data_IF_307988270468
#
_entry.id   IF_307988270468
#
_cell.length_a   1.000
_cell.length_b   1.000
_cell.length_c   1.000
_cell.angle_alpha   90.00
_cell.angle_beta   90.00
_cell.angle_gamma   90.00
#
_symmetry.space_group_name_H-M   'P 1'
#
loop_
_entity.id
_entity.type
_entity.pdbx_description
1 polymer ?
#
# COMPACT_ATOMS: atom_id res chain seq x y z
N UNK A 1 -1.75 -21.71 0.63
CA UNK A 1 -2.85 -20.47 1.38
C UNK A 1 -2.58 -20.39 2.72
N UNK A 2 -2.06 -20.18 3.64
CA UNK A 2 -2.51 -19.81 5.05
C UNK A 2 -3.46 -20.06 5.34
N UNK A 3 -3.41 -20.47 6.63
CA UNK A 3 -4.83 -21.08 7.59
C UNK A 3 -5.22 -19.91 7.48
N UNK A 4 -6.65 -19.88 7.62
CA UNK A 4 -8.08 -18.68 8.09
C UNK A 4 -7.54 -18.29 9.56
N UNK A 5 -7.98 -19.56 10.18
CA UNK A 5 -7.91 -20.04 11.88
C UNK A 5 -6.70 -19.03 12.61
N UNK A 6 -5.32 -19.13 11.83
CA UNK A 6 -4.53 -18.54 11.90
C UNK A 6 -4.05 -16.85 11.43
N UNK A 7 -4.54 -16.58 10.91
CA UNK A 7 -5.02 -15.23 10.06
C UNK A 7 -5.45 -14.27 11.70
N UNK A 8 -7.20 -14.98 11.50
CA UNK A 8 -8.25 -14.68 12.69
C UNK A 8 -7.31 -14.45 13.63
N UNK A 9 -6.50 -15.31 14.42
CA UNK A 9 -5.89 -15.24 15.76
C UNK A 9 -4.62 -14.04 15.85
N UNK A 10 -3.77 -14.06 15.01
CA UNK A 10 -2.53 -12.93 14.66
C UNK A 10 -2.86 -12.12 13.54
N UNK A 11 -3.62 -11.84 12.63
CA UNK A 11 -3.42 -10.32 12.00
C UNK A 11 -3.93 -9.43 12.73
N UNK A 12 -3.48 -7.84 12.37
CA UNK A 12 -3.70 -7.01 12.71
C UNK A 12 -5.11 -6.63 12.57
N UNK A 13 -6.16 -6.37 13.89
CA UNK A 13 -7.46 -6.15 13.58
C UNK A 13 -8.10 -5.16 13.30
N UNK A 14 -7.15 -3.67 12.61
CA UNK A 14 -7.30 -3.20 11.73
C UNK A 14 -7.33 -3.48 10.25
N UNK A 15 -7.51 -4.86 9.93
CA UNK A 15 -7.84 -5.47 8.43
C UNK A 15 -8.63 -6.41 8.28
N UNK A 16 -9.68 -6.40 7.79
CA UNK A 16 -10.27 -7.51 7.53
C UNK A 16 -9.88 -8.61 6.59
N UNK A 17 -10.10 -10.10 6.97
CA UNK A 17 -9.41 -11.02 7.34
C UNK A 17 -9.41 -11.49 5.44
N UNK A 18 -10.49 -11.04 5.03
CA UNK A 18 -10.20 -11.12 3.35
C UNK A 18 -8.82 -10.29 2.84
N UNK A 19 -8.74 -9.26 3.40
CA UNK A 19 -7.72 -8.40 2.90
C UNK A 19 -6.39 -9.02 3.45
N UNK A 20 -6.36 -9.64 4.53
CA UNK A 20 -4.98 -10.32 4.88
C UNK A 20 -4.96 -11.48 4.24
N UNK A 21 -5.83 -11.91 3.72
CA UNK A 21 -5.81 -13.31 2.58
C UNK A 21 -4.82 -12.99 1.23
N UNK A 22 -5.65 -12.01 0.79
CA UNK A 22 -5.34 -11.51 -0.70
C UNK A 22 -4.02 -11.03 -0.59
N UNK A 23 -3.55 -9.97 0.51
CA UNK A 23 -1.88 -9.76 0.77
C UNK A 23 -0.97 -10.91 0.96
N UNK A 24 -1.35 -11.49 1.79
CA UNK A 24 -0.48 -12.82 2.39
C UNK A 24 -0.48 -14.05 0.74
N UNK A 25 -1.43 -14.22 0.18
CA UNK A 25 -0.84 -14.90 -0.91
C UNK A 25 -0.51 -14.25 -2.17
N UNK A 26 -0.53 -12.42 -2.23
CA UNK A 26 0.46 -12.22 -3.55
C UNK A 26 1.06 -11.62 -3.05
N UNK A 27 2.07 -11.40 -1.85
CA UNK A 27 2.92 -10.84 -1.32
C UNK A 27 3.66 -11.51 -0.20
N UNK A 28 3.24 -12.03 0.20
CA UNK A 28 3.76 -12.74 1.15
C UNK A 28 4.56 -14.02 0.84
N UNK A 29 4.54 -15.32 1.90
CA UNK A 29 5.36 -16.59 1.53
C UNK A 29 4.57 -17.77 2.86
N UNK A 30 4.47 -19.01 2.08
CA UNK A 30 3.55 -19.91 2.98
C UNK A 30 4.66 -20.48 4.24
N UNK A 31 5.93 -19.98 3.62
CA UNK A 31 6.93 -20.65 4.97
C UNK A 31 7.37 -19.23 5.79
N UNK A 32 7.06 -19.82 7.46
CA UNK A 32 7.54 -18.60 7.99
C UNK A 32 9.24 -18.19 8.02
N UNK A 33 9.87 -19.44 7.73
CA UNK A 33 11.65 -19.21 7.40
C UNK A 33 11.90 -18.25 6.32
N UNK A 34 10.91 -18.40 5.37
CA UNK A 34 11.55 -18.08 3.95
C UNK A 34 11.99 -16.27 4.78
N UNK A 35 13.43 -16.21 3.78
CA UNK A 35 14.53 -15.15 3.73
C UNK A 35 14.33 -14.67 2.30
N UNK A 36 14.03 -13.28 1.38
CA UNK A 36 14.38 -13.46 0.30
C UNK A 36 15.15 -11.58 0.77
N UNK A 37 16.76 -12.25 -0.28
CA UNK A 37 17.93 -10.76 -0.22
C UNK A 37 17.81 -10.04 -1.70
N UNK A 38 17.75 -9.24 -1.83
CA UNK A 38 18.07 -8.24 -2.91
C UNK A 38 18.62 -7.18 -2.75
N UNK A 39 19.32 -7.34 -3.89
CA UNK A 39 20.89 -5.86 -3.91
C UNK A 39 20.47 -5.51 -4.82
N UNK A 40 20.29 -4.12 -4.88
CA UNK A 40 19.66 -3.35 -6.46
C UNK A 40 18.26 -3.92 -6.98
N UNK A 41 18.20 -4.04 -8.10
CA UNK A 41 17.32 -4.83 -9.08
C UNK A 41 17.87 -6.33 -8.95
N UNK A 42 19.26 -6.93 -8.47
CA UNK A 42 19.58 -8.44 -8.20
C UNK A 42 18.58 -9.64 -7.06
N UNK A 43 17.92 -10.35 -7.27
CA UNK A 43 17.91 -11.41 -6.47
C UNK A 43 19.39 -11.77 -6.03
N UNK A 44 19.69 -12.11 -4.47
CA UNK A 44 20.74 -13.40 -4.12
C UNK A 44 20.03 -14.30 -3.81
N UNK A 45 20.49 -15.43 -4.38
CA UNK A 45 20.20 -16.76 -4.14
C UNK A 45 20.87 -17.30 -2.61
N UNK A 46 20.10 -17.71 -1.86
CA UNK A 46 20.49 -17.94 -0.42
C UNK A 46 20.39 -19.63 -0.32
N UNK A 47 21.08 -20.44 0.59
CA UNK A 47 20.58 -21.18 0.92
C UNK A 47 18.81 -21.40 2.48
N UNK A 48 18.02 -22.33 1.54
CA UNK A 48 16.66 -21.98 2.09
C UNK A 48 17.66 -22.35 3.61
N UNK A 49 16.95 -21.36 4.84
CA UNK A 49 17.32 -21.95 5.86
C UNK A 49 16.26 -23.12 6.81
N UNK A 50 16.28 -24.16 7.00
CA UNK A 50 15.61 -25.32 8.07
C UNK A 50 15.22 -25.00 9.59
N UNK A 51 15.86 -23.92 10.14
CA UNK A 51 15.04 -23.75 11.51
C UNK A 51 15.63 -22.28 11.42
N UNK A 52 15.16 -21.71 12.97
CA UNK A 52 14.88 -20.06 13.18
C UNK A 52 16.03 -19.61 13.33
N UNK A 53 16.86 -20.25 13.93
CA UNK A 53 18.26 -19.91 14.64
C UNK A 53 19.16 -19.72 12.68
N UNK A 54 19.27 -20.81 11.46
CA UNK A 54 19.70 -20.37 10.39
C UNK A 54 19.42 -19.10 9.72
N UNK A 55 18.22 -18.77 9.71
CA UNK A 55 17.25 -18.02 9.53
C UNK A 55 17.74 -16.60 9.95
N UNK A 56 17.51 -16.58 11.01
CA UNK A 56 18.45 -14.68 11.53
C UNK A 56 19.77 -14.80 11.72
N UNK A 57 20.29 -15.68 11.81
CA UNK A 57 21.62 -15.79 10.86
C UNK A 57 22.24 -15.21 9.55
N UNK A 58 21.32 -15.71 8.56
CA UNK A 58 21.23 -15.28 7.69
C UNK A 58 20.82 -13.69 6.87
N UNK A 59 19.25 -13.63 8.11
CA UNK A 59 18.80 -12.52 8.32
C UNK A 59 20.32 -11.20 8.60
N UNK A 60 20.29 -11.21 9.62
CA UNK A 60 22.09 -10.55 10.20
C UNK A 60 23.14 -10.10 9.09
N UNK A 61 23.48 -11.18 8.85
CA UNK A 61 24.29 -11.09 7.54
C UNK A 61 24.20 -9.97 6.63
N UNK A 62 22.85 -10.34 6.09
CA UNK A 62 21.97 -9.30 4.54
C UNK A 62 21.75 -7.77 4.97
N UNK A 63 21.32 -7.66 6.45
CA UNK A 63 20.62 -6.60 7.03
C UNK A 63 21.58 -5.29 6.23
N UNK A 64 20.85 -3.71 6.09
CA UNK A 64 22.08 -2.80 6.32
C UNK A 64 22.68 -2.49 4.97
N UNK A 65 22.59 -3.89 4.24
CA UNK A 65 23.87 -4.10 2.60
C UNK A 65 22.52 -4.07 1.64
N UNK A 66 21.64 -4.84 2.17
CA UNK A 66 20.64 -5.44 1.43
C UNK A 66 19.08 -4.92 1.99
N UNK A 67 18.36 -5.19 0.60
CA UNK A 67 16.78 -5.34 0.81
C UNK A 67 16.64 -6.93 1.68
N UNK A 68 16.09 -7.39 3.05
CA UNK A 68 16.24 -8.30 3.55
C UNK A 68 14.49 -8.49 4.05
N UNK A 69 13.53 -9.35 3.09
CA UNK A 69 12.50 -9.68 3.21
C UNK A 69 12.26 -10.84 3.97
N UNK A 70 11.53 -10.66 5.12
CA UNK A 70 11.07 -12.06 6.03
C UNK A 70 9.91 -12.56 6.80
N UNK A 71 9.68 -14.03 6.38
CA UNK A 71 8.47 -14.49 6.75
C UNK A 71 7.72 -14.85 5.82
N UNK A 72 6.13 -14.80 6.71
CA UNK A 72 5.15 -15.32 6.03
C UNK A 72 4.39 -13.81 5.40
N UNK A 73 4.69 -12.66 6.02
CA UNK A 73 4.37 -11.36 5.39
C UNK A 73 5.46 -10.85 4.52
N UNK A 74 6.42 -11.57 4.48
CA UNK A 74 7.81 -10.92 3.36
C UNK A 74 8.09 -9.22 4.12
N UNK A 75 8.11 -9.11 5.41
CA UNK A 75 8.07 -8.11 6.84
C UNK A 75 9.62 -7.48 6.07
N UNK A 76 9.71 -6.43 5.63
CA UNK A 76 11.17 -5.51 5.60
C UNK A 76 11.96 -5.69 6.90
N UNK A 77 13.11 -6.26 7.03
CA UNK A 77 13.43 -7.22 8.53
C UNK A 77 14.53 -5.81 8.96
N UNK A 78 14.97 -4.97 7.81
CA UNK A 78 15.63 -3.90 7.87
C UNK A 78 15.27 -2.48 8.74
N UNK A 79 13.76 -2.73 9.22
CA UNK A 79 12.89 -1.49 9.15
C UNK A 79 13.45 -1.57 10.83
N UNK A 80 13.47 0.26 10.94
CA UNK A 80 13.55 0.50 12.11
C UNK A 80 14.47 0.69 13.35
N UNK A 81 16.20 -0.69 12.40
CA UNK A 81 16.61 -0.90 13.36
C UNK A 81 18.14 -0.38 12.68
N UNK A 82 18.82 -0.22 13.56
CA UNK A 82 20.16 0.60 13.15
C UNK A 82 21.48 -0.49 12.97
N UNK A 83 21.42 -1.82 13.55
CA UNK A 83 22.20 -2.82 13.93
C UNK A 83 21.92 -4.39 13.58
N UNK A 84 22.57 -5.48 12.67
CA UNK A 84 21.70 -6.80 13.03
C UNK A 84 21.82 -7.38 14.59
N UNK A 85 22.24 -6.73 15.54
CA UNK A 85 22.36 -7.50 16.75
C UNK A 85 20.84 -6.92 17.71
N UNK A 86 20.11 -5.76 17.18
CA UNK A 86 18.76 -5.49 16.89
C UNK A 86 17.86 -6.46 17.17
N UNK A 87 18.04 -7.35 15.73
CA UNK A 87 16.74 -7.79 14.97
C UNK A 87 16.48 -8.98 15.89
N UNK A 88 15.00 -8.94 16.46
CA UNK A 88 14.64 -10.23 17.21
C UNK A 88 14.27 -11.53 16.51
N UNK A 89 14.25 -12.52 17.03
CA UNK A 89 13.88 -13.78 16.53
C UNK A 89 12.88 -14.21 16.17
N UNK A 90 11.21 -12.66 16.66
CA UNK A 90 10.22 -12.69 16.47
C UNK A 90 9.80 -12.52 14.72
N UNK A 91 10.43 -12.13 13.96
CA UNK A 91 10.65 -11.56 12.82
C UNK A 91 10.13 -13.27 11.94
N UNK A 92 10.90 -14.54 12.44
CA UNK A 92 10.59 -15.65 11.79
C UNK A 92 9.42 -16.39 12.52
N UNK A 93 8.99 -16.33 13.66
CA UNK A 93 8.11 -16.53 14.47
C UNK A 93 6.34 -16.63 13.62
N UNK A 94 6.01 -17.66 13.21
CA UNK A 94 4.90 -17.19 12.35
C UNK A 94 3.81 -16.51 12.80
N UNK A 95 3.11 -16.13 13.70
CA UNK A 95 1.98 -15.68 14.64
C UNK A 95 2.52 -13.90 14.94
N UNK A 96 4.12 -13.85 15.19
CA UNK A 96 4.14 -12.30 15.40
C UNK A 96 4.74 -12.00 14.01
N UNK A 97 5.12 -12.56 12.84
CA UNK A 97 5.71 -12.29 11.67
C UNK A 97 4.44 -11.50 10.79
N UNK A 98 3.08 -12.37 11.03
CA UNK A 98 2.06 -12.09 10.61
C UNK A 98 1.46 -10.71 11.18
N UNK A 99 1.53 -10.66 12.61
CA UNK A 99 0.83 -9.62 13.65
C UNK A 99 2.00 -8.09 13.09
N UNK A 100 3.07 -8.16 13.44
CA UNK A 100 3.74 -6.98 12.67
C UNK A 100 3.58 -6.64 11.04
N UNK A 101 4.21 -7.45 10.46
CA UNK A 101 3.30 -7.71 8.63
C UNK A 101 2.32 -7.20 8.34
N UNK A 102 1.22 -7.55 8.80
CA UNK A 102 -0.37 -7.06 9.12
C UNK A 102 -0.64 -5.35 9.30
N UNK A 103 0.02 -5.20 10.56
CA UNK A 103 -0.13 -4.04 11.04
C UNK A 103 0.82 -2.64 10.29
N UNK A 104 2.11 -3.18 9.83
CA UNK A 104 2.73 -2.40 8.90
C UNK A 104 1.97 -2.54 7.38
N UNK A 105 1.12 -3.28 7.18
CA UNK A 105 0.50 -3.87 5.66
C UNK A 105 -0.73 -2.71 6.08
N UNK A 106 -1.68 -2.36 7.11
CA UNK A 106 -2.76 -1.54 7.46
C UNK A 106 -2.01 -0.08 7.32
N UNK A 107 -1.18 -0.11 7.21
CA UNK A 107 -0.46 1.60 7.35
C UNK A 107 -0.36 2.09 5.97
N UNK A 108 0.93 1.15 4.92
CA UNK A 108 0.68 1.46 4.15
C UNK A 108 -0.46 1.41 3.34
N UNK A 109 -1.49 0.43 3.55
CA UNK A 109 -3.00 0.26 2.98
C UNK A 109 -3.77 1.73 3.12
N UNK A 110 -3.51 2.50 4.51
CA UNK A 110 -3.86 3.59 4.80
C UNK A 110 -3.53 4.80 3.24
N UNK A 111 -2.68 4.39 3.21
CA UNK A 111 -1.44 5.79 2.85
C UNK A 111 -2.13 5.49 1.31
N UNK A 112 -2.15 4.44 0.84
CA UNK A 112 -2.85 4.07 -0.39
C UNK A 112 -4.48 4.75 -0.41
N UNK A 113 -5.16 4.28 0.49
CA UNK A 113 -6.52 4.59 0.47
C UNK A 113 -6.65 6.05 0.63
N UNK A 114 -5.84 6.68 1.12
CA UNK A 114 -5.66 8.28 1.60
C UNK A 114 -5.78 9.01 0.59
N UNK A 115 -4.44 8.28 -0.23
CA UNK A 115 -4.48 9.15 -1.84
C UNK A 115 -5.15 9.17 -2.96
N UNK A 116 -5.81 7.58 -2.55
CA UNK A 116 -7.26 7.55 -3.63
C UNK A 116 -8.77 8.36 -3.09
N UNK A 117 -8.29 9.08 -1.79
CA UNK A 117 -9.26 9.93 -1.51
C UNK A 117 -10.61 9.65 -0.25
N UNK A 118 -10.04 8.55 0.09
CA UNK A 118 -10.96 7.34 0.85
C UNK A 118 -12.43 7.50 0.27
N UNK A 119 -11.95 6.40 -0.68
CA UNK A 119 -13.17 5.80 -1.65
C UNK A 119 -14.01 4.73 -1.09
N UNK A 120 -15.17 5.15 -0.42
CA UNK A 120 -16.30 3.98 -0.14
C UNK A 120 -16.79 2.87 -1.07
N UNK A 121 -17.16 3.71 -2.43
CA UNK A 121 -17.34 2.54 -3.44
C UNK A 121 -16.73 1.49 -3.67
N UNK A 122 -17.55 0.28 -3.75
CA UNK A 122 -16.85 -0.81 -3.35
C UNK A 122 -16.04 -1.49 -4.87
N UNK A 123 -16.31 -0.94 -6.10
CA UNK A 123 -15.83 -1.00 -7.09
C UNK A 123 -13.94 -0.24 -7.23
N UNK A 124 -13.62 0.96 -6.18
CA UNK A 124 -12.68 1.14 -6.28
C UNK A 124 -11.73 0.69 -5.47
N UNK A 125 -12.24 -0.01 -4.74
CA UNK A 125 -11.68 -0.90 -3.47
C UNK A 125 -10.30 -1.71 -3.39
N UNK A 126 -11.21 -2.64 -4.93
CA UNK A 126 -9.99 -3.74 -5.35
C UNK A 126 -8.75 -3.03 -5.82
N UNK A 127 -8.63 -2.11 -6.44
CA UNK A 127 -7.77 -1.23 -7.55
C UNK A 127 -6.82 -0.65 -5.87
N UNK A 128 -7.37 -0.07 -5.40
CA UNK A 128 -6.21 0.64 -3.67
C UNK A 128 -5.93 -0.52 -3.15
N UNK A 129 -6.56 -2.09 -3.32
CA UNK A 129 -5.91 -3.22 -2.77
C UNK A 129 -4.70 -3.99 -3.32
N UNK A 130 -4.53 -3.76 -4.66
CA UNK A 130 -3.80 -4.44 -5.74
C UNK A 130 -2.68 -3.07 -5.29
N UNK A 131 -2.55 -1.43 -5.73
CA UNK A 131 -1.41 -0.61 -5.21
C UNK A 131 -1.03 -0.67 -3.65
N UNK A 132 -1.99 -1.39 -3.38
CA UNK A 132 -1.39 -1.26 -2.10
C UNK A 132 -0.20 -2.36 -2.00
N UNK A 133 -0.87 -3.67 -2.81
CA UNK A 133 0.72 -4.53 -2.10
C UNK A 133 1.70 -4.56 -3.32
N UNK A 134 1.44 -3.79 -4.44
CA UNK A 134 2.63 -3.21 -5.05
C UNK A 134 3.23 -2.80 -4.29
N UNK A 135 2.85 -1.41 -3.44
CA UNK A 135 3.98 -0.51 -2.59
C UNK A 135 4.51 -1.50 -2.00
N UNK A 136 3.43 -2.63 -0.73
CA UNK A 136 4.00 -3.81 0.14
C UNK A 136 5.91 -4.10 -0.80
N UNK A 137 5.29 -4.83 -1.86
CA UNK A 137 6.51 -5.36 -2.35
C UNK A 137 7.28 -4.45 -2.78
N UNK A 138 7.41 -3.21 -3.65
CA UNK A 138 8.22 -2.70 -3.81
C UNK A 138 8.94 -2.06 -2.80
N UNK A 139 8.05 -1.50 -1.70
CA UNK A 139 8.46 -0.28 -0.73
C UNK A 139 8.00 1.11 -0.72
N UNK A 140 7.14 1.56 -2.28
CA UNK A 140 7.17 2.62 -2.49
C UNK A 140 5.59 2.79 -3.19
N UNK A 141 5.03 3.80 -3.07
CA UNK A 141 4.22 4.43 -3.19
C UNK A 141 4.13 5.97 -3.75
N UNK A 142 3.65 6.32 -5.16
CA UNK A 142 3.87 7.55 -5.56
C UNK A 142 5.10 8.49 -5.11
N UNK A 143 6.60 7.95 -5.78
CA UNK A 143 7.42 8.04 -4.45
C UNK A 143 7.84 8.39 -3.32
N UNK A 144 6.73 8.12 -2.35
CA UNK A 144 6.49 7.98 -0.76
C UNK A 144 7.24 6.47 -0.58
N UNK A 145 8.29 6.42 -0.15
CA UNK A 145 8.98 5.38 0.67
C UNK A 145 7.83 4.91 1.94
N UNK A 146 7.05 3.85 1.83
CA UNK A 146 5.83 3.86 2.40
C UNK A 146 6.24 2.93 4.04
N UNK A 147 6.75 2.50 3.99
CA UNK A 147 7.09 1.50 5.52
C UNK A 147 8.04 3.02 6.20
N UNK A 148 8.79 4.02 6.16
CA UNK A 148 9.08 5.08 6.68
C UNK A 148 8.29 6.21 6.69
N UNK A 149 7.42 6.29 5.83
CA UNK A 149 6.29 7.28 5.81
C UNK A 149 5.24 7.04 7.29
N UNK A 150 4.84 8.83 7.29
CA UNK A 150 3.87 9.04 8.39
C UNK A 150 2.67 7.69 8.75
N UNK A 151 1.99 7.84 9.30
CA UNK A 151 0.71 6.76 9.04
C UNK A 151 -0.24 8.06 9.64
N UNK A 152 -1.24 7.89 8.30
CA UNK A 152 -2.31 8.93 7.74
C UNK A 152 -3.15 8.77 9.21
N UNK A 153 -3.14 8.51 10.32
CA UNK A 153 -3.98 8.26 11.09
C UNK A 153 -5.40 6.82 10.66
N UNK A 154 -6.37 6.51 11.54
CA UNK A 154 -6.98 5.40 11.63
C UNK A 154 -8.12 6.12 10.79
N UNK A 155 -8.04 6.12 9.60
CA UNK A 155 -9.38 6.23 8.27
C UNK A 155 -10.15 4.93 8.51
N UNK A 156 -11.33 4.92 8.86
CA UNK A 156 -12.06 3.65 8.67
C UNK A 156 -12.22 3.02 7.55
N UNK A 157 -11.54 2.05 7.01
CA UNK A 157 -11.34 1.33 5.82
C UNK A 157 -12.57 0.81 5.02
N UNK A 158 -12.97 1.80 4.20
CA UNK A 158 -14.50 1.14 3.27
C UNK A 158 -14.51 -0.19 2.98
N UNK A 159 -15.65 -0.34 2.57
CA UNK A 159 -16.21 -1.90 2.52
C UNK A 159 -16.23 -2.56 0.71
N UNK A 160 -15.34 -3.05 0.51
CA UNK A 160 -15.48 -3.72 -0.89
C UNK A 160 -16.72 -4.49 -1.68
N UNK A 161 -17.64 -4.70 -0.39
CA UNK A 161 -19.06 -5.25 -0.78
C UNK A 161 -20.11 -4.94 -0.17
N UNK A 162 -20.02 -3.73 -0.33
CA UNK A 162 -22.14 -2.77 0.27
C UNK A 162 -22.79 -2.18 -1.00
N UNK A 163 -23.22 -3.33 -1.37
CA UNK A 163 -24.55 -2.26 -2.07
C UNK A 163 -25.71 -2.16 -1.03
N UNK A 164 -25.96 -1.64 -0.82
CA UNK A 164 -27.89 -0.85 -0.20
C UNK A 164 -27.62 0.06 0.63
N UNK A 165 -28.40 0.88 0.12
CA UNK A 165 -28.49 2.39 -0.03
C UNK A 165 -28.86 3.43 1.30
N UNK A 166 -28.24 5.10 1.43
CA UNK A 166 -28.07 5.35 2.57
C UNK A 166 -29.60 5.80 2.70
N UNK A 167 -29.76 5.95 4.59
CA UNK A 167 -30.73 6.48 5.58
C UNK A 167 -30.15 7.51 5.78
N UNK A 168 -31.04 8.87 5.43
CA UNK A 168 -30.94 10.15 5.80
C UNK A 168 -31.18 10.82 7.00
N UNK A 169 -30.42 11.23 8.15
CA UNK A 169 -30.43 11.98 9.60
C UNK A 169 -29.31 13.53 9.38
N UNK A 170 -29.82 14.22 8.29
CA UNK A 170 -29.79 15.68 8.92
C UNK A 170 -29.00 16.20 10.21
N UNK A 171 -27.97 16.89 10.56
CA UNK A 171 -28.20 18.47 10.60
C UNK A 171 -26.86 19.08 10.69
N UNK A 172 -27.03 20.67 9.87
CA UNK A 172 -26.93 21.84 10.25
C UNK A 172 -25.14 22.44 10.47
N UNK A 173 -24.67 23.01 9.71
CA UNK A 173 -23.99 24.73 10.49
C UNK A 173 -24.51 25.66 9.35
N UNK A 174 -24.88 26.11 9.15
CA UNK A 174 -25.69 28.02 8.80
C UNK A 174 -24.45 28.02 9.16
N UNK A 175 -24.10 29.04 7.38
CA UNK A 175 -23.36 30.10 7.32
C UNK A 175 -23.86 31.02 6.98
N UNK A 176 -23.80 32.44 7.81
CA UNK A 176 -24.22 33.83 7.40
C UNK A 176 -23.05 34.67 6.98
N UNK A 177 -23.11 34.64 5.41
CA UNK A 177 -22.67 36.32 5.15
C UNK A 177 -23.17 35.73 3.49
N UNK A 178 -24.45 37.05 3.20
CA UNK A 178 -24.55 37.59 1.65
C UNK A 178 -23.76 38.25 1.08
N UNK A 179 -24.03 38.69 -0.13
CA UNK A 179 -23.10 39.28 -0.79
C UNK A 179 -21.58 39.53 -1.64
N UNK A 180 -21.54 39.48 -2.85
CA UNK A 180 -22.76 39.99 -4.01
C UNK A 180 -22.25 39.08 -5.04
N UNK A 181 -23.85 39.48 -6.07
CA UNK A 181 -23.70 38.76 -7.27
C UNK A 181 -23.21 39.60 -7.94
N UNK A 182 -22.35 39.31 -9.00
CA UNK A 182 -22.16 39.50 -10.63
C UNK A 182 -22.57 38.76 -11.55
N UNK A 183 -23.32 39.04 -12.10
CA UNK A 183 -23.82 38.13 -13.21
C UNK A 183 -22.41 38.00 -14.58
N UNK A 184 -22.73 37.24 -15.29
CA UNK A 184 -21.82 36.44 -15.77
C UNK A 184 -21.31 37.30 -17.51
N UNK A 185 -20.35 37.11 -17.38
CA UNK A 185 -19.63 37.36 -19.26
C UNK A 185 -20.14 36.46 -20.14
N UNK A 186 -20.86 36.87 -21.25
CA UNK A 186 -21.07 35.76 -21.66
C UNK A 186 -19.72 35.19 -23.00
N UNK A 187 -19.73 33.95 -23.28
CA UNK A 187 -18.82 33.60 -24.18
C UNK A 187 -19.19 32.74 -24.71
N UNK A 188 -20.23 32.83 -25.69
CA UNK A 188 -21.03 32.20 -26.53
C UNK A 188 -20.25 30.95 -27.52
N UNK A 189 -20.61 29.74 -27.29
CA UNK A 189 -19.88 29.06 -28.92
C UNK A 189 -18.12 28.37 -28.62
N UNK A 190 -18.51 26.85 -27.76
CA UNK A 190 -18.25 26.33 -29.01
C UNK A 190 -18.39 24.52 -28.35
N UNK A 191 -19.96 23.81 -28.38
CA UNK A 191 -19.86 22.35 -28.17
C UNK A 191 -19.32 22.19 -30.19
N UNK A 192 -17.50 21.80 -29.55
CA UNK A 192 -17.16 20.71 -30.87
C UNK A 192 -16.80 19.84 -30.46
N UNK A 193 -17.43 18.61 -30.63
CA UNK A 193 -17.37 17.11 -31.16
C UNK A 193 -15.32 17.06 -31.19
N UNK A 194 -15.60 16.64 -30.05
CA UNK A 194 -13.98 15.87 -29.51
C UNK A 194 -13.24 14.92 -30.83
N UNK A 195 -13.99 14.51 -31.48
CA UNK A 195 -13.34 13.57 -33.33
C UNK A 195 -13.11 14.82 -33.68
N UNK A 196 -13.30 15.93 -34.09
CA UNK A 196 -13.21 17.49 -34.92
C UNK A 196 -11.56 18.10 -34.39
N UNK A 197 -10.95 18.00 -33.05
CA UNK A 197 -9.71 18.22 -32.97
C UNK A 197 -8.48 18.01 -33.18
N UNK A 198 -7.84 18.77 -34.72
CA UNK A 198 -7.07 18.65 -35.22
C UNK A 198 -5.65 18.95 -34.48
N UNK A 199 -4.81 18.21 -34.51
CA UNK A 199 -3.59 18.45 -33.66
C UNK A 199 -2.78 19.60 -34.32
N UNK A 200 -2.51 20.87 -34.04
CA UNK A 200 -1.44 22.21 -34.55
C UNK A 200 -0.29 21.72 -33.65
N UNK A 201 0.75 20.91 -34.29
CA UNK A 201 2.20 21.19 -34.35
C UNK A 201 2.75 21.88 -35.47
N UNK A 202 3.40 23.25 -34.74
CA UNK A 202 3.94 24.12 -35.73
C UNK A 202 5.37 23.75 -35.34
N UNK A 203 6.22 23.01 -36.43
CA UNK A 203 7.60 22.83 -36.63
C UNK A 203 8.24 23.68 -37.02
N UNK A 204 8.22 25.05 -37.05
CA UNK A 204 9.19 26.18 -37.87
C UNK A 204 10.35 26.55 -37.25
N UNK A 205 10.58 25.31 -35.78
CA UNK A 205 11.48 26.04 -35.22
C UNK A 205 12.68 24.25 -35.47
N UNK A 206 12.34 23.84 -36.21
CA UNK A 206 13.29 22.44 -36.31
C UNK A 206 14.14 22.70 -37.67
N UNK A 207 14.85 23.82 -37.65
CA UNK A 207 16.11 23.96 -38.91
C UNK A 207 17.23 23.18 -38.19
N UNK A 208 17.79 22.93 -39.39
CA UNK A 208 19.21 21.60 -39.56
C UNK A 208 20.01 22.70 -39.04
N UNK A 209 21.29 22.38 -38.60
CA UNK A 209 22.76 23.10 -38.57
C UNK A 209 23.52 22.37 -38.16
#
# INVERSE_FOLDING_TARGET
MVDAALIQQCADPGLKPAIVEQFIERAGSQDPLAVTIRSGSRMVLVPKPTTSDEAMELIRQHVGRNIVRVGVTQYPAGLGVMEAGALKPDLVDRCENIRMGTALFAKVYRIVTKWYGNPTESEVLPEVLDDAIIAWQTGYFEGTAVFRAADPGEVEVPDPEKDEPASDAVEQLVDAAEEEVSDPVDDEARGDDPNKAGIRVDLSGIGAE
#
